data_IF_707509585995
#
_entry.id   IF_707509585995
#
_cell.length_a   1.000
_cell.length_b   1.000
_cell.length_c   1.000
_cell.angle_alpha   90.00
_cell.angle_beta   90.00
_cell.angle_gamma   90.00
#
_symmetry.space_group_name_H-M   'P 1'
#
loop_
_entity.id
_entity.type
_entity.pdbx_description
1 polymer ?
#
# COMPACT_ATOMS: atom_id res chain seq x y z
N UNK A 1 1.66 -20.97 -18.49
CA UNK A 1 0.46 -19.58 -17.62
C UNK A 1 0.61 -18.56 -17.93
N UNK A 2 -0.49 -17.54 -18.68
CA UNK A 2 -0.40 -16.35 -19.23
C UNK A 2 -0.57 -15.21 -18.29
N UNK A 3 0.07 -14.27 -17.90
CA UNK A 3 0.61 -13.41 -16.88
C UNK A 3 -0.74 -12.33 -17.40
N UNK A 4 -1.57 -11.94 -16.42
CA UNK A 4 -2.41 -10.68 -17.16
C UNK A 4 -1.49 -9.42 -16.89
N UNK A 5 -0.29 -9.08 -15.94
CA UNK A 5 0.04 -8.04 -15.57
C UNK A 5 -1.15 -7.33 -14.76
N UNK A 6 -1.97 -8.22 -13.67
CA UNK A 6 -2.62 -7.54 -12.51
C UNK A 6 -2.01 -6.40 -11.67
N UNK A 7 -0.81 -6.98 -11.26
CA UNK A 7 -0.15 -5.71 -10.64
C UNK A 7 -0.10 -4.09 -11.36
N UNK A 8 -0.11 -4.08 -12.33
CA UNK A 8 0.23 -2.93 -13.06
C UNK A 8 -1.19 -2.54 -13.67
N UNK A 9 -1.77 -3.61 -13.85
CA UNK A 9 -3.45 -2.35 -13.80
C UNK A 9 -3.87 -1.90 -12.38
N UNK A 10 -3.06 -2.79 -11.87
CA UNK A 10 -4.27 -2.21 -10.93
C UNK A 10 -3.47 -1.07 -9.83
N UNK A 11 -2.22 -1.01 -10.43
CA UNK A 11 -1.67 0.57 -9.88
C UNK A 11 -1.76 1.97 -11.03
N UNK A 12 -1.86 1.07 -12.35
CA UNK A 12 -2.24 2.46 -13.20
C UNK A 12 -3.73 2.93 -12.97
N UNK A 13 -4.65 1.95 -12.35
CA UNK A 13 -5.71 2.19 -11.59
C UNK A 13 -5.74 3.00 -10.35
N UNK A 14 -4.76 2.91 -9.75
CA UNK A 14 -4.27 3.87 -8.50
C UNK A 14 -3.62 5.43 -9.19
N UNK A 15 -2.93 5.41 -10.05
CA UNK A 15 -2.29 6.54 -10.39
C UNK A 15 -2.96 7.96 -10.90
N UNK A 16 -4.25 7.09 -11.41
CA UNK A 16 -5.63 7.99 -12.43
C UNK A 16 -6.22 8.53 -11.17
N UNK A 17 -6.05 8.40 -9.95
CA UNK A 17 -6.71 9.45 -8.71
C UNK A 17 -8.35 9.81 -9.49
N UNK A 18 -9.06 8.52 -10.46
CA UNK A 18 -10.61 9.18 -10.25
C UNK A 18 -11.22 9.45 -9.07
N UNK A 19 -11.15 8.75 -7.88
CA UNK A 19 -12.05 8.63 -6.77
C UNK A 19 -11.57 8.26 -5.90
N UNK A 20 -11.63 8.53 -4.52
CA UNK A 20 -10.92 8.23 -3.45
C UNK A 20 -11.52 6.65 -3.34
N UNK A 21 -12.68 6.14 -3.29
CA UNK A 21 -12.82 5.12 -2.68
C UNK A 21 -12.02 3.96 -4.36
N UNK A 22 -11.84 4.57 -5.12
CA UNK A 22 -10.92 3.32 -6.52
C UNK A 22 -9.61 3.38 -5.54
N UNK A 23 -9.32 4.75 -5.39
CA UNK A 23 -7.89 4.63 -4.80
C UNK A 23 -7.16 3.85 -3.81
N UNK A 24 -8.09 4.17 -2.55
CA UNK A 24 -8.29 3.36 -1.56
C UNK A 24 -8.10 1.82 -1.49
N UNK A 25 -9.02 1.58 -2.24
CA UNK A 25 -9.28 -0.05 -2.31
C UNK A 25 -7.89 -0.81 -3.93
N UNK A 26 -7.37 -0.13 -4.32
CA UNK A 26 -6.31 0.27 -5.11
C UNK A 26 -5.15 -0.71 -4.59
N UNK A 27 -4.90 0.68 -3.30
CA UNK A 27 -4.15 0.50 -2.39
C UNK A 27 -3.85 -0.72 -1.41
N UNK A 28 -5.24 -0.99 -1.13
CA UNK A 28 -5.21 -1.91 0.33
C UNK A 28 -5.30 -3.35 -1.16
N UNK A 29 -5.45 -3.11 -1.63
CA UNK A 29 -5.13 -4.65 -2.57
C UNK A 29 -3.44 -4.75 -3.16
N UNK A 30 -2.77 -4.03 -3.68
CA UNK A 30 -1.76 -3.91 -3.56
C UNK A 30 -0.69 -4.05 -2.48
N UNK A 31 -1.42 -3.74 -1.11
CA UNK A 31 -0.40 -4.23 -0.18
C UNK A 31 -0.97 -5.35 0.67
N UNK A 32 -1.49 -5.55 -0.16
CA UNK A 32 -2.00 -7.24 0.32
C UNK A 32 -1.47 -8.03 -0.49
N UNK A 33 -1.52 -8.22 -1.12
CA UNK A 33 -0.64 -8.86 -2.53
C UNK A 33 0.61 -8.63 -2.27
N UNK A 34 1.43 -7.90 -2.16
CA UNK A 34 2.95 -7.37 -1.68
C UNK A 34 3.06 -7.78 -0.07
N UNK A 35 2.39 -8.84 0.51
CA UNK A 35 2.27 -9.16 2.12
C UNK A 35 4.08 -10.33 1.98
N UNK A 36 4.95 -9.66 2.99
CA UNK A 36 5.87 -10.55 3.15
C UNK A 36 7.16 -9.92 1.93
N UNK A 37 6.94 -9.39 0.55
CA UNK A 37 7.11 -9.32 -0.09
C UNK A 37 7.57 -8.15 -0.46
N UNK A 38 8.85 -8.07 -0.84
CA UNK A 38 10.15 -6.54 -2.09
C UNK A 38 8.47 -6.35 -2.65
N UNK A 39 8.17 -4.59 -2.45
CA UNK A 39 7.74 -4.33 -4.06
C UNK A 39 9.33 -3.57 -4.98
N UNK A 40 9.31 -4.23 -5.71
CA UNK A 40 10.80 -3.83 -6.47
C UNK A 40 10.93 -2.70 -7.00
N UNK A 41 9.59 -2.02 -7.46
CA UNK A 41 9.37 -0.93 -8.84
C UNK A 41 9.42 0.34 -7.43
N UNK A 42 10.43 0.90 -7.31
CA UNK A 42 10.65 2.01 -5.97
C UNK A 42 9.71 3.17 -6.30
N UNK A 43 9.02 3.07 -7.74
CA UNK A 43 8.02 4.47 -7.41
C UNK A 43 6.92 4.03 -6.96
N UNK A 44 6.42 2.30 -7.34
CA UNK A 44 4.99 1.90 -6.84
C UNK A 44 5.31 1.81 -5.17
N UNK A 45 6.26 1.45 -4.98
CA UNK A 45 6.65 1.54 -3.24
C UNK A 45 6.27 2.68 -2.30
N UNK A 46 6.62 3.85 -3.18
CA UNK A 46 6.76 4.91 -2.22
C UNK A 46 5.41 5.68 -2.65
N UNK A 47 4.51 5.33 -3.41
CA UNK A 47 3.01 5.72 -3.19
C UNK A 47 2.43 5.29 -3.01
N UNK A 48 2.12 3.76 -2.94
CA UNK A 48 1.58 2.57 -1.85
C UNK A 48 1.64 3.10 -0.43
N UNK A 49 3.02 2.95 -0.35
CA UNK A 49 3.21 3.32 1.34
C UNK A 49 2.89 4.50 1.58
N UNK A 50 3.13 5.78 1.02
CA UNK A 50 2.41 7.18 1.24
C UNK A 50 1.75 7.08 1.46
N UNK A 51 0.35 6.47 0.59
CA UNK A 51 -1.32 6.56 0.47
C UNK A 51 -1.68 5.82 1.75
N UNK A 52 -0.70 4.25 2.00
CA UNK A 52 -1.00 3.97 3.29
C UNK A 52 -1.02 4.30 4.63
N UNK A 53 0.07 5.05 4.93
CA UNK A 53 0.36 6.01 5.88
C UNK A 53 -0.94 7.35 6.23
N UNK A 54 -1.50 7.69 4.77
CA UNK A 54 -2.33 8.49 4.84
C UNK A 54 -3.64 7.81 5.88
N UNK A 55 -4.11 6.52 5.14
CA UNK A 55 -5.60 6.33 5.36
C UNK A 55 -5.26 5.76 6.95
N UNK A 56 -3.86 6.01 7.76
CA UNK A 56 -4.61 5.44 8.89
C UNK A 56 -5.20 6.48 10.19
N UNK A 57 -5.85 7.68 9.47
CA UNK A 57 -6.46 8.29 9.96
C UNK A 57 -7.78 8.77 9.23
N UNK A 58 -7.80 7.65 8.14
CA UNK A 58 -9.51 7.87 7.93
C UNK A 58 -10.45 7.52 8.74
N UNK A 59 -11.41 8.38 7.95
CA UNK A 59 -12.86 8.53 8.81
C UNK A 59 -13.72 7.20 8.93
N UNK A 60 -13.20 6.19 7.64
CA UNK A 60 -13.70 5.12 7.81
C UNK A 60 -13.02 3.93 8.37
N UNK A 61 -13.03 3.97 9.62
CA UNK A 61 -12.49 2.59 10.51
C UNK A 61 -12.33 1.66 9.93
N UNK A 62 -12.66 0.88 8.98
CA UNK A 62 -12.29 -0.10 8.20
C UNK A 62 -11.36 -0.06 7.39
N UNK A 63 -11.13 1.38 6.49
CA UNK A 63 -9.81 1.75 5.61
C UNK A 63 -8.64 1.78 6.63
N UNK A 64 -8.96 2.60 7.92
CA UNK A 64 -7.82 2.77 8.53
C UNK A 64 -7.59 1.39 9.15
N UNK A 65 -8.41 0.58 9.77
CA UNK A 65 -8.15 -0.74 10.55
C UNK A 65 -7.07 -1.63 9.36
N UNK A 66 -7.93 -1.78 7.88
CA UNK A 66 -7.47 -2.57 7.08
C UNK A 66 -5.87 -2.00 6.76
N UNK A 67 -5.47 -0.73 6.77
CA UNK A 67 -4.46 0.33 5.88
C UNK A 67 -3.08 -0.36 7.27
N UNK A 68 -3.70 -0.21 8.47
CA UNK A 68 -2.50 -0.01 9.59
C UNK A 68 -2.13 -2.03 9.01
N UNK A 69 -2.99 -3.02 9.26
CA UNK A 69 -2.85 -4.06 8.79
C UNK A 69 -2.13 -4.74 7.73
N UNK A 70 -2.18 -3.62 6.21
CA UNK A 70 -1.47 -3.53 5.18
C UNK A 70 -0.15 -3.19 5.21
N UNK A 71 0.11 -2.04 6.11
CA UNK A 71 1.50 -1.37 6.76
C UNK A 71 2.75 -3.00 7.34
N UNK A 72 1.62 -3.40 8.24
CA UNK A 72 2.16 -4.63 8.97
C UNK A 72 2.97 -5.66 8.05
N UNK A 73 1.66 -5.74 7.13
CA UNK A 73 2.24 -7.12 6.20
C UNK A 73 3.29 -6.46 5.53
N UNK A 74 3.52 -5.48 4.24
CA UNK A 74 4.30 -4.93 4.37
C UNK A 74 6.09 -4.73 4.98
N UNK A 75 5.80 -4.40 6.13
CA UNK A 75 6.97 -4.50 7.02
C UNK A 75 7.57 -5.81 7.50
N UNK A 76 6.85 -6.88 7.09
CA UNK A 76 7.78 -8.22 7.14
C UNK A 76 8.56 -8.44 5.87
N UNK A 77 8.70 -7.82 5.10
CA UNK A 77 10.12 -7.34 3.93
C UNK A 77 11.10 -6.11 4.49
N UNK A 78 11.60 -6.06 4.75
CA UNK A 78 12.88 -4.99 5.08
C UNK A 78 13.12 -4.10 4.13
N UNK A 79 13.18 -3.75 2.99
CA UNK A 79 13.05 -3.02 1.77
C UNK A 79 11.69 -1.97 2.10
N UNK A 80 10.43 -3.04 1.70
CA UNK A 80 9.25 -2.28 2.11
C UNK A 80 9.78 -1.29 4.11
N UNK A 81 9.53 -2.14 4.73
CA UNK A 81 9.59 -1.63 6.27
C UNK A 81 11.00 -0.28 6.57
N UNK A 82 11.78 -0.38 5.87
CA UNK A 82 12.87 0.78 5.67
C UNK A 82 11.88 2.32 4.74
N UNK A 83 11.42 1.48 3.92
CA UNK A 83 10.57 2.78 3.15
C UNK A 83 9.76 3.19 4.23
N UNK A 84 8.97 2.32 4.81
CA UNK A 84 7.63 2.62 5.66
C UNK A 84 8.30 3.45 6.90
N UNK A 85 9.56 3.23 7.59
CA UNK A 85 10.14 3.66 8.62
C UNK A 85 10.56 5.32 8.54
N UNK A 86 10.73 5.47 7.55
CA UNK A 86 11.57 6.99 6.77
C UNK A 86 10.60 8.16 7.22
N UNK A 87 11.38 9.01 7.94
CA UNK A 87 11.28 10.50 8.37
C UNK A 87 10.41 9.95 9.96
N UNK A 88 10.93 8.99 10.30
CA UNK A 88 10.54 8.73 12.07
C UNK A 88 8.85 8.10 12.05
N UNK A 89 8.32 7.36 10.62
CA UNK A 89 6.90 7.03 11.01
C UNK A 89 6.96 5.91 11.68
N UNK A 90 6.30 5.76 12.69
CA UNK A 90 6.16 4.39 13.63
C UNK A 90 4.44 3.68 13.35
N UNK A 91 4.14 2.50 12.76
CA UNK A 91 3.24 2.18 12.62
C UNK A 91 1.92 2.17 13.75
N UNK A 92 0.68 2.82 13.57
CA UNK A 92 0.29 2.62 14.83
C UNK A 92 -0.09 1.25 15.76
N UNK A 93 -0.07 1.05 16.83
CA UNK A 93 -0.96 -0.45 17.65
C UNK A 93 -2.52 -0.21 18.35
#
# INVERSE_FOLDING_TARGET
>A
MTEYDGITKIYELFKRKLDKYIVNKATLCLGQLFKAREINDSEMRKDIIKHLKTLINDEDEWIKIDSILRLYDLAQNEVNKAEIEKDGFVIPT
#
